data_IF_221341393030
#
_entry.id   IF_221341393030
#
_cell.length_a   1.000
_cell.length_b   1.000
_cell.length_c   1.000
_cell.angle_alpha   90.00
_cell.angle_beta   90.00
_cell.angle_gamma   90.00
#
_symmetry.space_group_name_H-M   'P 1'
#
loop_
_entity.id
_entity.type
_entity.pdbx_description
1 polymer ?
#
# COMPACT_ATOMS: atom_id res chain seq x y z
N UNK A 1 -8.42 20.74 19.89
CA UNK A 1 -8.11 19.41 18.75
C UNK A 1 -8.85 18.25 18.25
N UNK A 2 -9.51 18.44 17.50
CA UNK A 2 -10.87 17.81 17.31
C UNK A 2 -11.10 16.84 15.73
N UNK A 3 -9.84 16.10 15.59
CA UNK A 3 -9.52 15.20 14.56
C UNK A 3 -10.08 13.87 14.98
N UNK A 4 -10.40 13.36 13.92
CA UNK A 4 -10.88 11.85 13.95
C UNK A 4 -10.41 11.18 13.10
N UNK A 5 -10.62 9.77 12.88
CA UNK A 5 -10.33 9.27 11.67
C UNK A 5 -11.07 9.60 10.38
N UNK A 6 -9.88 9.90 9.57
CA UNK A 6 -10.76 10.42 8.03
C UNK A 6 -11.33 8.92 7.13
N UNK A 7 -12.22 9.18 7.05
CA UNK A 7 -13.06 8.36 6.13
C UNK A 7 -13.42 9.11 4.61
N UNK A 8 -13.80 10.06 4.36
CA UNK A 8 -13.86 10.87 2.90
C UNK A 8 -13.08 11.61 2.24
N UNK A 9 -12.45 12.07 1.24
CA UNK A 9 -12.19 13.01 0.40
C UNK A 9 -12.09 14.66 1.38
N UNK A 10 -12.94 14.50 1.17
CA UNK A 10 -13.30 16.19 2.07
C UNK A 10 -12.84 16.20 3.07
N UNK A 11 -12.62 15.08 4.13
CA UNK A 11 -12.22 15.00 5.03
C UNK A 11 -10.53 15.30 5.03
N UNK A 12 -9.94 14.34 4.73
CA UNK A 12 -8.86 14.01 4.24
C UNK A 12 -7.99 15.50 3.42
N UNK A 13 -9.10 16.27 2.54
CA UNK A 13 -8.46 17.80 1.64
C UNK A 13 -7.90 18.86 2.95
N UNK A 14 -9.17 18.77 4.17
CA UNK A 14 -9.25 19.39 5.10
C UNK A 14 -7.80 19.34 6.25
N UNK A 15 -7.50 17.62 6.40
CA UNK A 15 -6.58 17.47 7.30
C UNK A 15 -5.57 17.80 6.67
N UNK A 16 -4.99 17.56 4.96
CA UNK A 16 -4.11 18.31 4.45
C UNK A 16 -3.54 19.72 4.59
N UNK A 17 -5.12 20.55 4.52
CA UNK A 17 -4.79 21.75 4.71
C UNK A 17 -3.91 22.76 5.78
N UNK A 18 -4.57 21.84 6.73
CA UNK A 18 -4.26 21.59 7.98
C UNK A 18 -2.88 21.41 8.63
N UNK A 19 -2.45 20.08 7.90
CA UNK A 19 -0.85 19.89 7.99
C UNK A 19 -0.35 20.78 7.38
N UNK A 20 -0.31 21.30 6.17
CA UNK A 20 0.34 22.27 5.84
C UNK A 20 0.49 23.74 6.52
N UNK A 21 -0.56 24.43 6.77
CA UNK A 21 -0.51 25.38 8.35
C UNK A 21 0.23 25.47 9.10
N UNK A 22 0.62 24.08 9.97
CA UNK A 22 1.03 23.56 11.24
C UNK A 22 2.58 22.88 10.86
N UNK A 23 2.93 22.76 9.34
CA UNK A 23 4.07 21.99 9.06
C UNK A 23 5.06 21.97 9.79
N UNK A 24 6.04 23.36 10.20
CA UNK A 24 6.99 23.89 10.58
C UNK A 24 6.96 24.09 12.60
N UNK A 25 5.51 23.36 13.17
CA UNK A 25 5.58 23.25 14.35
C UNK A 25 6.41 22.11 14.90
N UNK A 26 6.99 23.08 16.03
CA UNK A 26 7.91 22.14 16.70
C UNK A 26 7.16 21.28 17.92
N UNK A 27 8.06 19.92 17.91
CA UNK A 27 7.66 19.12 19.29
C UNK A 27 7.04 19.53 20.62
N UNK A 28 6.65 18.88 21.26
CA UNK A 28 6.35 19.07 22.53
C UNK A 28 5.10 20.20 22.51
N UNK A 29 5.04 21.21 21.61
CA UNK A 29 3.45 21.99 21.66
C UNK A 29 2.51 21.68 21.05
N UNK A 30 1.51 21.99 21.44
CA UNK A 30 0.06 21.77 20.88
C UNK A 30 0.15 21.90 19.46
N UNK A 31 0.27 22.59 18.72
CA UNK A 31 0.58 22.47 17.11
C UNK A 31 1.88 21.25 16.50
N UNK A 32 2.72 21.22 17.60
CA UNK A 32 3.21 19.72 17.21
C UNK A 32 2.51 18.47 17.79
N UNK A 33 1.82 18.71 18.43
CA UNK A 33 1.31 17.08 18.31
C UNK A 33 -0.01 17.43 17.77
N UNK A 34 -0.89 18.44 17.32
CA UNK A 34 -1.70 18.30 15.98
C UNK A 34 -0.81 17.60 15.22
N UNK A 35 0.28 18.31 14.25
CA UNK A 35 1.21 17.75 13.13
C UNK A 35 1.01 16.20 13.34
N UNK A 36 1.36 15.72 14.30
CA UNK A 36 1.66 14.08 14.61
C UNK A 36 0.54 13.42 14.32
N UNK A 37 -0.76 13.78 15.11
CA UNK A 37 -1.92 12.97 14.71
C UNK A 37 -2.16 13.15 13.63
N UNK A 38 -2.30 14.48 12.95
CA UNK A 38 -2.81 14.44 11.73
C UNK A 38 -1.51 13.81 10.68
N UNK A 39 -0.49 13.48 10.93
CA UNK A 39 0.50 12.76 10.10
C UNK A 39 -0.02 11.27 10.05
N UNK A 40 -0.33 10.93 11.26
CA UNK A 40 -1.00 9.45 11.13
C UNK A 40 -1.96 9.19 10.78
N UNK A 41 -3.00 10.30 10.92
CA UNK A 41 -4.64 9.67 10.04
C UNK A 41 -4.48 10.17 8.83
N UNK A 42 -3.71 11.18 8.44
CA UNK A 42 -3.66 10.96 6.78
C UNK A 42 -3.18 9.56 6.26
N UNK A 43 -1.47 9.08 6.77
CA UNK A 43 -0.78 8.54 6.14
C UNK A 43 -1.91 6.97 6.47
N UNK A 44 -2.91 6.94 7.50
CA UNK A 44 -3.48 5.91 7.41
C UNK A 44 -4.61 5.85 6.34
N UNK A 45 -5.32 6.95 5.91
CA UNK A 45 -6.26 6.95 5.11
C UNK A 45 -5.56 6.98 3.75
N UNK A 46 -4.58 7.44 3.67
CA UNK A 46 -3.60 6.86 2.65
C UNK A 46 -3.21 5.49 1.99
N UNK A 47 -2.99 4.85 3.19
CA UNK A 47 -3.08 3.38 2.80
C UNK A 47 -3.65 2.81 2.33
N UNK A 48 -4.93 3.22 3.47
CA UNK A 48 -6.30 2.56 2.78
C UNK A 48 -6.95 2.47 1.54
N UNK A 49 -6.97 3.99 1.27
CA UNK A 49 -7.59 4.45 -0.44
C UNK A 49 -6.40 4.31 -1.40
N UNK A 50 -5.22 4.93 -1.08
CA UNK A 50 -4.79 5.11 -2.42
C UNK A 50 -3.28 3.50 -2.56
N UNK A 51 -3.38 3.39 -1.52
CA UNK A 51 -2.51 1.58 -2.01
C UNK A 51 -3.30 0.52 -2.46
N UNK A 52 -5.33 0.60 -1.55
CA UNK A 52 -5.80 -0.47 -2.20
C UNK A 52 -6.86 -0.35 -3.53
N UNK A 53 -6.82 1.06 -3.76
CA UNK A 53 -7.67 1.47 -4.55
C UNK A 53 -8.34 1.05 -5.92
N UNK A 54 -7.87 -0.08 -5.96
CA UNK A 54 -7.95 -0.92 -7.13
C UNK A 54 -7.36 -1.89 -7.61
N UNK A 55 -6.33 -2.53 -6.35
CA UNK A 55 -5.44 -3.34 -6.84
C UNK A 55 -5.93 -4.82 -7.54
N UNK A 56 -5.41 -4.58 -8.93
CA UNK A 56 -5.88 -6.03 -9.52
C UNK A 56 -4.73 -6.89 -9.04
N UNK A 57 -4.38 -8.08 -8.74
CA UNK A 57 -3.11 -8.87 -7.87
C UNK A 57 -1.71 -8.21 -8.95
N UNK A 58 -1.83 -8.02 -10.11
CA UNK A 58 -0.42 -7.81 -10.64
C UNK A 58 0.24 -6.50 -10.09
N UNK A 59 -0.83 -5.25 -10.29
CA UNK A 59 -0.62 -4.20 -9.53
C UNK A 59 -0.10 -4.25 -8.13
N UNK A 60 -0.87 -4.50 -7.36
CA UNK A 60 -0.36 -5.15 -6.23
C UNK A 60 0.97 -6.13 -5.92
N UNK A 61 1.33 -6.60 -6.57
CA UNK A 61 2.85 -8.04 -6.72
C UNK A 61 3.77 -6.34 -7.04
N UNK A 62 3.32 -5.80 -8.19
CA UNK A 62 4.50 -5.03 -8.57
C UNK A 62 4.59 -3.88 -7.15
N UNK A 63 3.75 -3.07 -6.42
CA UNK A 63 4.19 -2.15 -5.86
C UNK A 63 4.65 -2.76 -4.51
N UNK A 64 4.24 -4.10 -4.22
CA UNK A 64 4.71 -4.61 -3.04
C UNK A 64 6.12 -4.82 -2.84
N UNK A 65 6.68 -5.23 -4.37
CA UNK A 65 7.63 -5.79 -4.96
C UNK A 65 8.61 -4.29 -4.59
N UNK A 66 8.19 -3.36 -5.19
CA UNK A 66 8.76 -1.93 -5.23
C UNK A 66 9.13 -1.62 -3.52
N UNK A 67 8.06 -1.57 -2.47
CA UNK A 67 8.16 -1.71 -1.63
C UNK A 67 9.24 -1.51 -0.56
N UNK A 68 9.23 -3.21 -1.06
CA UNK A 68 10.42 -4.04 -0.01
C UNK A 68 11.48 -3.77 -0.63
N UNK A 69 11.91 -3.17 -1.63
CA UNK A 69 12.98 -3.13 -2.42
C UNK A 69 13.51 -4.27 -2.73
N UNK A 70 12.70 -5.12 -3.39
CA UNK A 70 12.90 -6.51 -4.21
C UNK A 70 12.69 -6.31 -5.62
N UNK A 71 13.06 -7.29 -6.15
CA UNK A 71 13.15 -7.35 -7.32
C UNK A 71 12.80 -8.45 -8.09
N UNK A 72 12.09 -8.80 -9.55
CA UNK A 72 11.56 -9.12 -9.99
C UNK A 72 11.96 -10.87 -9.79
N UNK A 73 13.54 -10.94 -9.97
CA UNK A 73 14.15 -12.26 -9.58
C UNK A 73 14.00 -12.70 -8.11
N UNK A 74 13.65 -11.93 -7.14
CA UNK A 74 13.19 -12.50 -5.93
C UNK A 74 11.86 -12.92 -5.55
N UNK A 75 10.76 -12.56 -7.26
CA UNK A 75 9.71 -13.24 -7.38
C UNK A 75 9.93 -14.72 -7.80
N UNK A 76 10.55 -14.62 -8.66
CA UNK A 76 11.40 -15.52 -9.43
C UNK A 76 11.86 -16.49 -8.57
N UNK A 77 12.34 -16.65 -8.01
CA UNK A 77 13.09 -17.49 -6.76
C UNK A 77 12.40 -18.10 -6.07
N UNK A 78 11.03 -17.42 -5.34
CA UNK A 78 9.96 -17.75 -4.13
C UNK A 78 8.95 -18.81 -5.36
N UNK A 79 8.57 -18.42 -6.47
CA UNK A 79 7.99 -19.21 -7.45
C UNK A 79 8.45 -20.64 -8.29
N UNK A 80 9.87 -20.44 -7.99
CA UNK A 80 10.98 -21.78 -7.96
C UNK A 80 11.28 -21.97 -9.94
N UNK A 81 10.65 -20.48 -10.52
CA UNK A 81 10.99 -20.93 -12.16
C UNK A 81 11.37 -19.33 -12.36
N UNK A 82 12.03 -18.91 -13.21
CA UNK A 82 12.04 -17.30 -14.04
C UNK A 82 11.56 -17.11 -14.49
N UNK A 83 11.02 -18.07 -15.55
CA UNK A 83 10.09 -17.71 -17.04
C UNK A 83 8.42 -17.26 -16.03
N UNK A 84 8.20 -17.91 -15.30
CA UNK A 84 6.61 -18.10 -14.26
C UNK A 84 7.28 -16.66 -13.80
N UNK A 85 7.61 -15.80 -13.51
CA UNK A 85 7.30 -14.75 -12.44
C UNK A 85 7.35 -13.46 -13.92
N UNK A 86 7.94 -13.58 -15.22
CA UNK A 86 8.42 -12.92 -16.18
C UNK A 86 6.67 -12.74 -17.10
N UNK A 87 5.93 -13.98 -16.86
CA UNK A 87 5.06 -14.60 -17.45
C UNK A 87 3.51 -13.94 -16.88
N UNK A 88 3.97 -13.91 -15.13
CA UNK A 88 2.84 -12.97 -14.31
C UNK A 88 2.77 -11.54 -13.97
N UNK A 89 3.96 -11.21 -13.92
CA UNK A 89 4.63 -9.65 -13.90
C UNK A 89 3.50 -8.89 -15.67
N UNK A 90 3.57 -9.79 -16.62
CA UNK A 90 3.31 -9.69 -18.13
C UNK A 90 1.95 -9.62 -18.27
N UNK A 91 1.25 -10.99 -17.22
CA UNK A 91 -0.13 -10.99 -17.73
C UNK A 91 -0.54 -11.60 -18.88
N UNK A 92 0.63 -12.60 -18.47
CA UNK A 92 1.03 -13.85 -19.67
C UNK A 92 0.06 -14.93 -19.04
N UNK A 93 -0.45 -14.86 -17.68
CA UNK A 93 -0.31 -16.34 -17.20
C UNK A 93 -1.06 -15.88 -16.02
N UNK A 94 -1.89 -16.14 -15.51
CA UNK A 94 -2.78 -16.42 -14.20
C UNK A 94 -1.99 -16.90 -13.36
N UNK A 95 -2.52 -16.48 -12.14
CA UNK A 95 -1.74 -16.97 -11.04
C UNK A 95 -2.81 -17.85 -10.44
N UNK A 96 -1.80 -18.77 -10.26
CA UNK A 96 -2.90 -20.82 -9.84
C UNK A 96 -2.67 -19.98 -8.16
N UNK A 97 -3.14 -21.63 -7.84
CA UNK A 97 -3.50 -21.48 -6.23
C UNK A 97 -2.56 -21.05 -4.96
N UNK A 98 -1.08 -21.99 -5.88
CA UNK A 98 0.24 -22.41 -4.75
C UNK A 98 0.56 -20.99 -4.78
N UNK A 99 0.78 -20.48 -6.54
CA UNK A 99 1.69 -19.07 -6.35
C UNK A 99 0.78 -17.95 -5.43
N UNK A 100 -0.44 -17.92 -5.54
CA UNK A 100 -1.35 -17.11 -4.57
C UNK A 100 -0.81 -17.52 -3.20
N UNK A 101 -0.72 -18.12 -3.05
CA UNK A 101 -0.52 -18.69 -1.24
C UNK A 101 1.26 -18.29 -0.73
N UNK A 102 2.02 -18.51 -2.38
CA UNK A 102 3.35 -17.95 -2.21
C UNK A 102 3.70 -16.96 -2.36
N UNK A 103 2.83 -16.24 -2.68
CA UNK A 103 3.32 -14.37 -2.93
C UNK A 103 2.41 -14.02 -1.11
N UNK A 104 1.53 -14.49 -1.24
CA UNK A 104 0.78 -14.15 -0.27
C UNK A 104 1.64 -13.96 1.46
N UNK A 105 2.51 -15.44 1.92
CA UNK A 105 3.30 -15.45 2.32
C UNK A 105 4.67 -14.33 2.22
N UNK A 106 5.34 -13.97 1.22
CA UNK A 106 6.66 -13.52 0.70
C UNK A 106 6.41 -12.24 0.68
N UNK A 107 5.33 -11.54 0.30
CA UNK A 107 5.27 -10.05 -0.08
C UNK A 107 3.90 -9.61 1.22
N UNK A 108 3.24 -10.08 1.75
CA UNK A 108 2.60 -9.42 2.79
C UNK A 108 0.63 -9.21 2.30
N UNK A 109 0.71 -9.84 1.11
CA UNK A 109 -0.87 -9.15 0.35
C UNK A 109 -2.04 -9.96 0.51
N UNK A 110 -2.78 -9.28 0.93
CA UNK A 110 -4.03 -10.05 1.42
C UNK A 110 -4.41 -11.38 0.42
N UNK A 111 -4.78 -12.20 0.99
CA UNK A 111 -5.44 -13.29 -0.20
C UNK A 111 -6.82 -12.56 -1.29
N UNK A 112 -7.54 -12.07 -0.28
CA UNK A 112 -8.51 -11.36 -0.61
C UNK A 112 -8.10 -10.40 -2.22
N UNK A 113 -7.08 -9.81 -1.98
CA UNK A 113 -6.34 -8.89 -3.49
C UNK A 113 -6.07 -10.03 -4.46
N UNK A 114 -5.06 -10.93 -4.04
CA UNK A 114 -4.55 -11.82 -4.67
C UNK A 114 -5.36 -12.75 -5.56
N UNK A 115 -6.96 -12.92 -5.10
CA UNK A 115 -7.56 -13.69 -5.62
C UNK A 115 -8.75 -13.24 -6.39
N UNK A 116 -8.63 -11.85 -6.97
CA UNK A 116 -9.16 -10.94 -7.64
C UNK A 116 -8.88 -11.48 -9.43
N UNK A 117 -10.33 -11.28 -10.21
CA UNK A 117 -10.37 -11.30 -11.82
C UNK A 117 -9.16 -10.39 -11.53
N UNK A 118 -8.51 -10.55 -13.10
CA UNK A 118 -7.89 -9.33 -13.70
C UNK A 118 -7.42 -9.69 -15.14
#
# INVERSE_FOLDING_TARGET
MNWKVIKTKKQYTQALNRLEEIFDAKKNTPNGDELELLSLLIEHYENKHFAIENPDPIEAIKFKLKQLGMKQQDLANALGLKSRASEIINRKRKLNLEQIRKIHVLLGISLEVLMKEY
#
